data_IF_570429173335
#
_entry.id   IF_570429173335
#
_cell.length_a   1.000
_cell.length_b   1.000
_cell.length_c   1.000
_cell.angle_alpha   90.00
_cell.angle_beta   90.00
_cell.angle_gamma   90.00
#
_symmetry.space_group_name_H-M   'P 1'
#
loop_
_entity.id
_entity.type
_entity.pdbx_description
1 polymer ?
#
# COMPACT_ATOMS: atom_id res chain seq x y z
N UNK A 1 -23.67 -0.01 -17.11
CA UNK A 1 -22.39 -0.31 -16.08
C UNK A 1 -23.17 0.18 -14.69
N UNK A 2 -24.20 1.06 -14.52
CA UNK A 2 -24.73 1.82 -13.54
C UNK A 2 -26.02 0.47 -12.88
N UNK A 3 -26.47 -0.17 -13.37
CA UNK A 3 -27.26 -1.55 -12.82
C UNK A 3 -26.53 -2.51 -12.79
N UNK A 4 -25.34 -2.66 -12.89
CA UNK A 4 -24.44 -3.64 -11.91
C UNK A 4 -24.41 -3.76 -10.95
N UNK A 5 -24.01 -5.26 -10.13
CA UNK A 5 -23.98 -4.61 -8.17
C UNK A 5 -22.16 -4.49 -8.11
N UNK A 6 -21.39 -4.12 -9.01
CA UNK A 6 -19.91 -3.69 -8.77
C UNK A 6 -19.41 -2.31 -9.13
N UNK A 7 -18.89 -2.01 -8.14
CA UNK A 7 -18.09 -0.78 -8.26
C UNK A 7 -16.78 -0.57 -8.58
N UNK A 8 -16.19 -1.47 -8.61
CA UNK A 8 -14.44 -1.60 -9.56
C UNK A 8 -14.59 -2.32 -10.31
N UNK A 9 -13.56 -1.54 -11.56
CA UNK A 9 -13.75 -1.64 -12.91
C UNK A 9 -13.20 -2.86 -13.30
N UNK A 10 -12.21 -3.31 -12.12
CA UNK A 10 -12.18 -4.63 -12.48
C UNK A 10 -13.18 -6.13 -12.28
N UNK A 11 -14.12 -5.85 -11.36
CA UNK A 11 -15.42 -6.14 -10.73
C UNK A 11 -16.06 -6.50 -12.35
N UNK A 12 -16.42 -5.06 -12.89
CA UNK A 12 -17.14 -5.15 -14.09
C UNK A 12 -16.77 -5.92 -15.37
N UNK A 13 -15.20 -5.97 -15.35
CA UNK A 13 -14.70 -6.31 -16.62
C UNK A 13 -14.63 -8.17 -16.09
N UNK A 14 -14.32 -8.57 -14.87
CA UNK A 14 -14.97 -9.87 -14.61
C UNK A 14 -16.23 -10.44 -15.15
N UNK A 15 -17.08 -9.73 -15.52
CA UNK A 15 -18.62 -10.22 -15.84
C UNK A 15 -18.39 -10.32 -17.64
N UNK A 16 -17.10 -10.00 -18.19
CA UNK A 16 -17.24 -10.11 -19.45
C UNK A 16 -17.18 -11.40 -20.08
N UNK A 17 -17.48 -12.24 -21.14
CA UNK A 17 -17.43 -13.22 -21.66
C UNK A 17 -16.00 -13.58 -21.72
N UNK A 18 -15.32 -14.80 -21.37
CA UNK A 18 -13.77 -14.94 -21.78
C UNK A 18 -12.81 -13.89 -20.61
N UNK A 19 -13.25 -13.94 -19.52
CA UNK A 19 -12.26 -13.40 -18.40
C UNK A 19 -12.79 -14.07 -17.23
N UNK A 20 -11.87 -14.79 -16.60
CA UNK A 20 -12.18 -15.07 -15.34
C UNK A 20 -11.72 -14.30 -14.25
N UNK A 21 -12.32 -13.80 -13.09
CA UNK A 21 -11.76 -13.17 -11.89
C UNK A 21 -12.20 -14.27 -11.09
N UNK A 22 -11.01 -15.10 -9.90
CA UNK A 22 -11.55 -15.28 -8.79
C UNK A 22 -11.70 -14.41 -7.72
N UNK A 23 -13.12 -14.44 -6.97
CA UNK A 23 -13.71 -14.25 -6.13
C UNK A 23 -12.40 -13.41 -4.85
N UNK A 24 -13.08 -12.26 -4.63
CA UNK A 24 -12.20 -11.02 -3.82
C UNK A 24 -10.76 -10.98 -4.42
N UNK A 25 -10.35 -11.12 -5.66
CA UNK A 25 -9.34 -10.64 -6.05
C UNK A 25 -9.60 -9.69 -7.38
N UNK A 26 -8.73 -8.90 -7.15
CA UNK A 26 -8.64 -7.16 -8.15
C UNK A 26 -8.25 -7.92 -9.61
N UNK A 27 -7.50 -8.70 -9.52
CA UNK A 27 -6.88 -9.67 -10.74
C UNK A 27 -7.58 -10.50 -12.09
N UNK A 28 -7.43 -10.22 -12.81
CA UNK A 28 -8.63 -10.82 -13.85
C UNK A 28 -7.92 -11.57 -14.96
N UNK A 29 -7.71 -12.82 -15.23
CA UNK A 29 -7.49 -13.56 -17.04
C UNK A 29 -8.45 -13.41 -18.13
N UNK A 30 -7.44 -12.84 -18.75
CA UNK A 30 -8.24 -12.71 -20.22
C UNK A 30 -8.35 -14.47 -20.97
N UNK A 31 -9.10 -15.02 -21.32
CA UNK A 31 -8.35 -16.32 -21.93
C UNK A 31 -7.75 -16.83 -21.51
N UNK A 32 -7.44 -17.46 -20.32
CA UNK A 32 -6.34 -18.03 -19.43
C UNK A 32 -5.06 -17.66 -19.54
N UNK A 33 -5.01 -16.44 -20.01
CA UNK A 33 -3.63 -15.49 -19.39
C UNK A 33 -3.29 -15.37 -18.92
N UNK A 34 -2.34 -14.81 -18.38
CA UNK A 34 -2.33 -14.03 -16.82
C UNK A 34 -2.53 -12.89 -16.55
N UNK A 35 -2.64 -12.79 -15.38
CA UNK A 35 -3.35 -11.21 -15.30
C UNK A 35 -2.41 -10.31 -15.63
N UNK A 36 -0.90 -10.47 -15.21
CA UNK A 36 0.16 -9.63 -15.70
C UNK A 36 0.28 -9.58 -16.88
N UNK A 37 -0.65 -9.84 -18.05
CA UNK A 37 -0.17 -9.43 -19.20
C UNK A 37 -1.35 -8.62 -20.23
N UNK A 38 -2.11 -8.95 -19.03
CA UNK A 38 -3.54 -7.43 -19.70
C UNK A 38 -3.03 -5.91 -19.68
N UNK A 39 -3.46 -5.61 -20.50
CA UNK A 39 -3.48 -4.06 -20.48
C UNK A 39 -4.71 -3.23 -20.59
N UNK A 40 -4.62 -2.12 -19.35
CA UNK A 40 -5.55 -1.27 -19.12
C UNK A 40 -5.12 0.00 -20.19
N UNK A 41 -6.59 0.58 -20.60
CA UNK A 41 -6.03 2.08 -21.34
C UNK A 41 -7.23 3.04 -20.61
N UNK A 42 -7.38 4.07 -20.27
CA UNK A 42 -8.61 4.87 -19.75
C UNK A 42 -8.11 6.28 -20.76
N UNK A 43 -9.11 6.79 -21.51
CA UNK A 43 -8.58 7.87 -22.30
C UNK A 43 -7.41 7.53 -23.77
N UNK A 44 -7.27 6.31 -23.40
CA UNK A 44 -6.31 5.84 -24.62
C UNK A 44 -4.76 6.19 -23.97
N UNK A 45 -4.87 6.35 -22.69
CA UNK A 45 -3.67 6.62 -21.32
C UNK A 45 -3.41 4.65 -21.13
N UNK A 46 -2.11 4.26 -21.49
CA UNK A 46 -1.78 2.96 -21.00
C UNK A 46 -1.76 3.41 -19.18
N UNK A 47 -2.21 2.39 -18.79
CA UNK A 47 -2.27 2.43 -17.04
C UNK A 47 -1.73 1.02 -16.26
N UNK A 48 -0.47 2.45 -15.52
CA UNK A 48 -0.04 1.57 -14.62
C UNK A 48 -0.39 1.76 -13.36
N UNK A 49 -0.46 0.46 -12.38
CA UNK A 49 -1.18 0.18 -10.73
C UNK A 49 -2.53 0.84 -10.72
N UNK A 50 -3.10 1.16 -9.99
CA UNK A 50 -5.07 1.67 -9.65
C UNK A 50 -5.14 1.96 -10.73
N UNK A 51 -6.48 1.17 -11.94
CA UNK A 51 -7.58 1.47 -12.78
C UNK A 51 -8.68 1.69 -12.23
N UNK A 52 -9.18 2.34 -11.10
CA UNK A 52 -10.36 2.17 -10.85
C UNK A 52 -11.12 4.29 -10.90
N UNK A 53 -11.65 3.56 -11.45
CA UNK A 53 -12.42 5.15 -11.61
C UNK A 53 -13.83 5.35 -10.89
N UNK A 54 -13.85 7.05 -10.43
CA UNK A 54 -15.46 6.90 -10.10
C UNK A 54 -16.38 6.48 -11.02
N UNK A 55 -17.11 5.58 -10.68
CA UNK A 55 -18.17 4.70 -11.41
C UNK A 55 -18.82 5.66 -11.97
N UNK A 56 -19.37 6.98 -12.02
CA UNK A 56 -20.44 8.20 -12.86
C UNK A 56 -19.38 8.34 -13.62
N UNK A 57 -17.85 8.71 -14.21
CA UNK A 57 -17.15 8.95 -14.94
C UNK A 57 -16.91 8.33 -15.94
N UNK A 58 -17.23 6.92 -15.76
CA UNK A 58 -17.12 5.58 -17.02
C UNK A 58 -18.41 6.30 -17.93
N UNK A 59 -17.89 6.26 -19.13
CA UNK A 59 -18.89 6.02 -20.47
C UNK A 59 -19.66 4.92 -21.18
N UNK A 60 -18.10 4.39 -21.08
CA UNK A 60 -18.31 2.59 -22.12
C UNK A 60 -16.74 2.28 -21.48
N UNK A 61 -16.55 1.17 -21.19
CA UNK A 61 -15.45 0.23 -20.76
C UNK A 61 -16.00 -1.27 -21.68
N UNK A 62 -14.91 -1.24 -22.93
CA UNK A 62 -14.40 -2.50 -23.88
C UNK A 62 -13.56 -3.03 -22.90
N UNK A 63 -13.65 -4.64 -23.45
CA UNK A 63 -12.94 -5.44 -23.07
C UNK A 63 -12.53 -6.67 -24.62
N UNK A 64 -11.58 -6.33 -25.07
CA UNK A 64 -10.87 -6.74 -26.14
C UNK A 64 -10.30 -8.19 -25.85
N UNK A 65 -10.97 -9.27 -25.86
CA UNK A 65 -10.24 -10.72 -25.25
C UNK A 65 -9.31 -11.59 -26.74
N UNK A 66 -9.45 -10.90 -27.89
CA UNK A 66 -8.82 -11.17 -28.95
C UNK A 66 -8.91 -10.31 -30.21
N UNK A 67 -8.50 -10.97 -31.16
CA UNK A 67 -7.87 -9.84 -32.36
C UNK A 67 -7.81 -8.68 -32.20
N UNK A 68 -6.67 -8.48 -31.13
CA UNK A 68 -6.51 -6.80 -30.92
C UNK A 68 -5.75 -5.72 -31.71
N UNK A 69 -6.57 -4.92 -32.20
CA UNK A 69 -6.01 -3.91 -33.20
C UNK A 69 -4.33 -3.56 -32.79
N UNK A 70 -4.03 -3.46 -34.23
CA UNK A 70 -2.59 -3.12 -34.12
C UNK A 70 -2.14 -1.56 -33.24
N UNK A 71 -3.04 -1.00 -32.73
CA UNK A 71 -2.63 0.36 -31.77
C UNK A 71 -2.33 -0.22 -30.62
N UNK A 72 -2.89 -1.23 -29.89
CA UNK A 72 -2.71 -1.60 -28.77
C UNK A 72 -1.21 -2.85 -29.08
N UNK A 73 -0.13 -2.28 -28.97
CA UNK A 73 0.98 -3.23 -28.86
C UNK A 73 1.38 -3.48 -27.39
N UNK A 74 2.59 -4.33 -27.64
CA UNK A 74 3.17 -4.87 -26.73
C UNK A 74 2.53 -6.19 -25.68
N UNK A 75 1.23 -6.85 -26.04
CA UNK A 75 0.81 -7.54 -25.28
C UNK A 75 0.57 -9.17 -25.64
N UNK A 76 0.25 -9.66 -25.02
CA UNK A 76 -0.22 -11.28 -25.12
C UNK A 76 -1.17 -11.52 -24.51
N UNK A 77 -2.12 -10.72 -23.67
CA UNK A 77 -3.33 -10.84 -22.95
C UNK A 77 -4.65 -9.88 -23.46
N UNK A 78 -5.60 -9.93 -22.46
CA UNK A 78 -6.37 -8.95 -22.96
C UNK A 78 -6.26 -7.62 -23.02
N UNK A 79 -6.88 -6.68 -23.47
CA UNK A 79 -6.84 -5.33 -23.43
C UNK A 79 -8.44 -4.79 -22.81
N UNK A 80 -8.29 -4.05 -22.07
CA UNK A 80 -9.30 -3.44 -21.21
C UNK A 80 -9.44 -1.86 -22.19
N UNK A 81 -10.32 -1.11 -22.30
CA UNK A 81 -10.42 -0.14 -22.99
C UNK A 81 -11.38 1.02 -22.29
N UNK A 82 -11.02 1.61 -21.01
CA UNK A 82 -12.21 2.33 -20.46
C UNK A 82 -12.09 3.80 -21.09
N UNK A 83 -13.21 4.48 -21.61
CA UNK A 83 -13.77 5.91 -22.01
C UNK A 83 -14.08 6.57 -20.80
N UNK A 84 -14.04 7.53 -20.88
CA UNK A 84 -14.55 8.51 -19.74
C UNK A 84 -16.01 9.13 -20.28
N UNK A 85 -16.52 9.76 -19.28
CA UNK A 85 -17.86 10.71 -20.41
C UNK A 85 -17.36 12.16 -20.38
N UNK A 86 -17.60 12.36 -21.47
CA UNK A 86 -17.00 13.66 -21.96
C UNK A 86 -18.53 15.01 -21.73
N UNK A 87 -17.84 16.10 -21.51
CA UNK A 87 -18.74 17.29 -21.17
C UNK A 87 -20.18 17.51 -21.99
N UNK A 88 -21.16 17.52 -21.64
CA UNK A 88 -22.28 17.53 -22.46
C UNK A 88 -22.74 19.04 -22.43
N UNK A 89 -23.86 19.07 -23.27
CA UNK A 89 -24.12 20.41 -24.02
C UNK A 89 -24.80 21.12 -22.52
N UNK A 90 -25.43 20.57 -21.63
CA UNK A 90 -26.44 21.10 -20.25
C UNK A 90 -25.49 20.35 -19.20
N UNK A 91 -25.64 20.76 -17.74
CA UNK A 91 -25.48 20.66 -16.90
C UNK A 91 -25.81 19.57 -16.36
N UNK A 92 -24.92 18.66 -15.63
CA UNK A 92 -25.63 17.88 -15.01
C UNK A 92 -24.60 16.91 -13.97
N UNK A 93 -25.15 16.24 -12.92
CA UNK A 93 -24.65 16.17 -12.19
C UNK A 93 -25.20 14.98 -10.96
N UNK A 94 -24.43 14.18 -9.97
CA UNK A 94 -24.81 13.26 -9.29
C UNK A 94 -24.09 12.61 -8.04
N UNK A 95 -24.53 12.80 -7.23
CA UNK A 95 -24.40 12.31 -5.76
C UNK A 95 -24.36 11.00 -5.32
N UNK A 96 -24.00 10.32 -4.22
CA UNK A 96 -24.01 9.53 -3.78
C UNK A 96 -23.24 9.22 -2.62
N UNK A 97 -24.21 8.48 -1.57
CA UNK A 97 -23.34 8.42 -0.23
C UNK A 97 -23.50 7.20 -0.03
N UNK A 98 -23.17 6.15 0.41
CA UNK A 98 -23.41 4.94 1.06
C UNK A 98 -22.19 5.27 2.56
N UNK A 99 -23.21 4.32 3.73
CA UNK A 99 -22.38 4.24 4.43
C UNK A 99 -23.25 2.72 5.25
N UNK A 100 -22.29 1.81 5.86
CA UNK A 100 -22.82 0.75 6.59
C UNK A 100 -22.55 0.92 7.98
N UNK A 101 -22.41 1.74 8.64
CA UNK A 101 -21.76 2.44 10.03
C UNK A 101 -22.87 2.20 11.05
N UNK A 102 -23.97 2.22 10.45
CA UNK A 102 -25.51 1.83 11.30
C UNK A 102 -25.50 0.26 11.10
N UNK A 103 -24.80 -0.71 10.56
CA UNK A 103 -25.53 -2.27 10.14
C UNK A 103 -24.45 -2.71 10.43
N UNK A 104 -22.98 -2.71 10.67
CA UNK A 104 -22.29 -3.38 11.07
C UNK A 104 -20.73 -2.30 11.65
N UNK A 105 -19.94 -3.30 11.50
CA UNK A 105 -19.10 -2.86 12.68
C UNK A 105 -17.73 -2.38 12.11
N UNK A 106 -18.10 -2.67 10.52
CA UNK A 106 -16.57 -2.61 9.45
C UNK A 106 -16.35 -1.26 8.92
N UNK A 107 -17.82 -0.43 9.19
CA UNK A 107 -18.08 0.99 8.88
C UNK A 107 -17.06 1.20 7.23
N UNK A 108 -17.71 0.61 6.44
CA UNK A 108 -17.58 0.94 4.88
C UNK A 108 -18.73 2.24 5.01
N UNK A 109 -18.08 3.12 4.25
CA UNK A 109 -18.23 4.74 3.86
C UNK A 109 -17.92 5.12 2.44
N UNK A 110 -18.35 5.82 1.95
CA UNK A 110 -18.41 5.94 0.62
C UNK A 110 -19.21 7.08 0.42
N UNK A 111 -18.61 8.39 -0.39
CA UNK A 111 -19.07 9.61 -0.88
C UNK A 111 -18.30 9.78 -2.07
N UNK A 112 -19.23 9.82 -3.17
CA UNK A 112 -19.11 10.59 -4.77
C UNK A 112 -19.72 11.79 -5.51
N UNK A 113 -19.07 12.03 -6.15
CA UNK A 113 -19.72 13.04 -6.98
C UNK A 113 -19.20 13.90 -8.10
N UNK A 114 -20.50 13.44 -9.17
CA UNK A 114 -19.59 13.94 -10.76
C UNK A 114 -20.20 14.85 -11.38
N UNK A 115 -19.76 16.25 -11.46
CA UNK A 115 -20.42 17.22 -12.26
C UNK A 115 -19.91 17.19 -13.45
N UNK A 116 -20.64 17.73 -14.15
CA UNK A 116 -20.02 18.27 -15.88
C UNK A 116 -21.60 19.02 -16.40
N UNK A 117 -20.59 19.60 -17.73
CA UNK A 117 -21.58 20.82 -18.51
C UNK A 117 -20.54 21.15 -18.96
N UNK A 118 -21.15 22.41 -19.67
CA UNK A 118 -20.76 23.67 -20.80
C UNK A 118 -20.10 24.57 -19.71
N UNK A 119 -18.67 25.32 -19.71
CA UNK A 119 -18.44 26.17 -19.16
C UNK A 119 -18.41 27.37 -20.56
N UNK A 120 -18.44 27.82 -21.39
CA UNK A 120 -18.69 28.52 -22.45
C UNK A 120 -19.35 27.86 -23.87
N UNK A 121 -20.48 28.62 -24.39
CA UNK A 121 -21.17 28.01 -25.02
C UNK A 121 -20.81 29.32 -25.78
N UNK A 122 -21.73 29.22 -27.58
CA UNK A 122 -20.97 29.87 -29.11
C UNK A 122 -22.70 30.54 -28.80
N UNK A 123 -22.92 31.21 -29.62
CA UNK A 123 -24.30 32.13 -29.99
C UNK A 123 -25.44 30.73 -30.23
N UNK A 124 -25.05 29.69 -30.46
CA UNK A 124 -26.32 28.72 -31.38
C UNK A 124 -26.52 28.04 -30.07
N UNK A 125 -26.02 27.81 -28.44
CA UNK A 125 -26.28 27.14 -27.41
C UNK A 125 -24.94 25.58 -27.52
N UNK A 126 -24.69 25.79 -28.46
CA UNK A 126 -23.38 24.55 -28.17
C UNK A 126 -22.12 24.89 -27.16
N UNK A 127 -21.64 23.91 -26.69
CA UNK A 127 -20.94 24.04 -25.88
C UNK A 127 -19.35 24.38 -26.64
N UNK A 128 -18.41 25.24 -26.37
CA UNK A 128 -17.48 25.63 -26.93
C UNK A 128 -15.86 24.81 -25.85
N UNK A 129 -16.20 25.05 -24.30
CA UNK A 129 -15.86 24.49 -23.52
C UNK A 129 -16.83 23.83 -22.58
N UNK A 130 -16.52 22.64 -22.35
CA UNK A 130 -16.70 21.79 -21.17
C UNK A 130 -16.58 21.19 -20.53
N UNK A 131 -16.55 20.76 -19.09
CA UNK A 131 -16.00 20.14 -18.28
C UNK A 131 -16.62 18.60 -18.17
N UNK A 132 -16.02 17.71 -17.22
CA UNK A 132 -16.46 16.58 -16.24
C UNK A 132 -15.16 16.52 -15.23
N UNK A 133 -15.94 16.52 -13.92
CA UNK A 133 -15.36 16.21 -12.71
C UNK A 133 -15.91 14.95 -11.85
N UNK A 134 -15.27 14.19 -12.12
CA UNK A 134 -15.87 12.68 -11.23
C UNK A 134 -15.01 12.48 -9.58
N UNK A 135 -15.25 12.34 -8.47
CA UNK A 135 -14.87 12.24 -7.37
C UNK A 135 -15.38 10.89 -6.62
N UNK A 136 -14.51 10.19 -5.98
CA UNK A 136 -14.94 9.27 -4.86
C UNK A 136 -14.36 9.13 -3.23
N UNK A 137 -14.75 9.14 -2.63
CA UNK A 137 -14.13 9.04 -1.38
C UNK A 137 -14.51 7.88 -1.13
N UNK A 138 -13.73 6.90 -0.03
CA UNK A 138 -13.79 5.46 0.17
C UNK A 138 -13.39 5.60 1.72
N UNK A 139 -13.59 5.32 2.67
CA UNK A 139 -12.97 4.09 3.63
C UNK A 139 -13.66 3.19 4.33
N UNK A 140 -12.97 2.64 5.03
CA UNK A 140 -13.28 1.07 5.41
C UNK A 140 -12.26 0.83 6.67
N UNK A 141 -13.01 0.69 7.44
CA UNK A 141 -12.41 -0.20 9.27
C UNK A 141 -11.68 -1.00 9.14
N UNK A 142 -12.22 -2.45 8.16
CA UNK A 142 -11.94 -3.38 8.22
C UNK A 142 -12.71 -3.78 6.70
N UNK A 143 -11.93 -3.81 5.48
CA UNK A 143 -12.19 -3.83 3.63
C UNK A 143 -11.80 -5.54 3.77
N UNK A 144 -11.82 -6.27 4.72
CA UNK A 144 -12.13 -7.88 4.50
C UNK A 144 -12.21 -8.78 5.80
N UNK A 145 -13.60 -8.31 6.24
CA UNK A 145 -13.26 -9.23 7.56
C UNK A 145 -13.38 -10.38 7.59
N UNK A 146 -13.27 -10.84 8.34
CA UNK A 146 -13.16 -12.61 8.69
C UNK A 146 -14.63 -13.06 8.83
N UNK A 147 -14.96 -14.33 8.40
CA UNK A 147 -15.99 -15.38 8.85
C UNK A 147 -16.44 -15.44 10.32
N UNK A 148 -15.09 -15.73 10.82
CA UNK A 148 -15.13 -16.42 11.99
C UNK A 148 -14.59 -15.18 13.13
N UNK A 149 -15.09 -15.30 14.34
CA UNK A 149 -14.76 -13.78 15.23
C UNK A 149 -13.06 -13.37 15.41
N UNK A 150 -12.36 -12.83 15.81
CA UNK A 150 -10.91 -12.18 15.84
C UNK A 150 -11.10 -12.13 17.08
N UNK A 151 -9.23 -12.43 17.90
CA UNK A 151 -9.54 -12.16 19.06
C UNK A 151 -8.33 -11.20 19.45
N UNK A 152 -8.19 -10.21 20.41
CA UNK A 152 -7.47 -9.40 21.38
C UNK A 152 -7.33 -9.60 22.52
N UNK A 153 -6.00 -9.79 22.81
CA UNK A 153 -6.21 -9.39 24.57
C UNK A 153 -6.78 -8.39 24.79
N UNK A 154 -7.62 -7.99 26.03
CA UNK A 154 -7.65 -6.51 26.86
C UNK A 154 -7.30 -5.98 27.13
N UNK A 155 -7.52 -4.54 26.61
CA UNK A 155 -6.57 -3.38 27.00
C UNK A 155 -5.04 -3.13 28.53
N UNK A 156 -6.07 -3.93 29.20
CA UNK A 156 -5.71 -3.44 30.66
C UNK A 156 -4.67 -4.78 30.78
N UNK A 157 -4.92 -6.16 30.61
CA UNK A 157 -3.86 -7.43 30.31
C UNK A 157 -2.82 -6.97 29.48
N UNK A 158 -2.91 -6.38 28.09
CA UNK A 158 -2.04 -6.04 27.37
C UNK A 158 -0.93 -5.08 28.45
N UNK A 159 -1.79 -4.29 28.88
CA UNK A 159 -0.53 -3.00 29.37
C UNK A 159 0.50 -3.89 30.39
N UNK A 160 -0.40 -5.31 31.29
CA UNK A 160 0.32 -5.23 32.26
C UNK A 160 1.64 -6.48 31.82
N UNK A 161 1.00 -7.07 30.47
CA UNK A 161 1.85 -7.30 29.46
C UNK A 161 3.12 -6.94 29.01
N UNK A 162 3.13 -5.59 28.51
CA UNK A 162 4.03 -4.87 28.02
C UNK A 162 4.70 -3.95 29.12
N UNK A 163 4.16 -4.03 30.84
CA UNK A 163 5.40 -3.66 32.00
C UNK A 163 6.23 -5.07 32.44
N UNK A 164 5.04 -6.00 32.27
CA UNK A 164 5.91 -7.43 32.69
C UNK A 164 5.61 -8.26 31.92
N UNK A 165 6.69 -8.34 30.99
CA UNK A 165 6.92 -9.42 29.93
C UNK A 165 7.41 -10.44 30.09
N UNK A 166 8.02 -10.68 31.35
CA UNK A 166 9.00 -11.86 31.72
C UNK A 166 8.07 -12.33 33.06
N UNK A 167 8.27 -13.77 33.37
CA UNK A 167 8.26 -14.27 34.78
C UNK A 167 9.44 -15.14 35.01
N UNK A 168 9.74 -15.52 36.75
CA UNK A 168 10.50 -16.60 36.28
C UNK A 168 9.99 -17.79 36.46
N UNK A 169 10.89 -18.45 36.04
CA UNK A 169 10.69 -19.88 35.76
C UNK A 169 10.27 -20.55 37.29
N UNK A 170 9.19 -21.65 37.19
CA UNK A 170 9.06 -22.28 38.54
C UNK A 170 9.61 -23.19 38.98
N UNK A 171 10.57 -23.95 38.35
CA UNK A 171 11.80 -24.66 38.32
C UNK A 171 13.30 -24.26 39.22
N UNK A 172 13.11 -22.83 39.23
CA UNK A 172 14.50 -21.94 39.66
C UNK A 172 15.05 -21.03 38.62
N UNK A 173 15.35 -22.36 37.66
CA UNK A 173 16.11 -21.63 36.74
C UNK A 173 15.29 -20.78 35.37
N UNK A 174 16.13 -20.10 34.80
CA UNK A 174 15.06 -19.59 33.43
C UNK A 174 14.13 -18.39 33.86
N UNK A 175 13.75 -17.94 32.57
CA UNK A 175 12.32 -17.02 32.56
C UNK A 175 11.47 -17.40 31.49
N UNK A 176 10.05 -17.25 31.75
CA UNK A 176 9.04 -17.47 30.53
C UNK A 176 8.47 -16.61 30.25
N UNK A 177 7.73 -16.80 28.81
CA UNK A 177 6.92 -15.47 28.54
C UNK A 177 5.77 -15.42 29.19
N UNK A 178 5.35 -13.83 30.24
CA UNK A 178 3.96 -13.91 30.67
C UNK A 178 2.84 -14.70 29.94
N UNK A 179 2.75 -14.07 28.34
CA UNK A 179 2.16 -13.97 27.07
C UNK A 179 1.68 -15.40 27.13
N UNK A 180 2.91 -16.69 27.83
CA UNK A 180 2.24 -18.05 27.88
C UNK A 180 1.03 -18.28 28.60
N UNK A 181 0.83 -17.45 29.85
CA UNK A 181 -0.10 -17.70 30.42
C UNK A 181 -1.46 -17.42 30.07
N UNK A 182 -1.91 -16.80 28.81
CA UNK A 182 -3.05 -16.18 28.46
C UNK A 182 -4.15 -17.32 29.02
N UNK A 183 -5.27 -16.53 29.10
CA UNK A 183 -6.62 -17.48 29.33
C UNK A 183 -7.46 -16.66 28.47
N UNK A 184 -8.48 -17.65 28.10
CA UNK A 184 -9.79 -16.83 27.44
C UNK A 184 -10.40 -15.90 27.70
N UNK A 185 -10.31 -15.45 29.23
CA UNK A 185 -10.92 -14.51 29.86
C UNK A 185 -10.30 -13.32 29.51
N UNK A 186 -8.91 -13.46 29.35
CA UNK A 186 -7.59 -12.10 29.05
C UNK A 186 -8.29 -11.71 27.96
N UNK A 187 -9.10 -12.19 26.75
CA UNK A 187 -9.45 -12.09 25.67
C UNK A 187 -10.59 -11.30 25.45
N UNK A 188 -10.68 -10.67 24.23
CA UNK A 188 -12.14 -9.53 23.69
C UNK A 188 -12.54 -10.34 22.37
N UNK A 189 -13.67 -10.94 22.24
CA UNK A 189 -13.66 -11.03 20.85
C UNK A 189 -14.57 -10.20 20.05
N UNK A 190 -14.09 -10.19 18.63
CA UNK A 190 -14.64 -8.29 17.80
C UNK A 190 -15.15 -9.57 16.37
N UNK A 191 -15.54 -8.73 15.79
CA UNK A 191 -16.14 -8.69 14.31
C UNK A 191 -14.95 -8.48 13.48
N UNK A 192 -14.15 -7.32 13.65
CA UNK A 192 -13.25 -6.54 12.54
C UNK A 192 -11.98 -6.58 13.59
N UNK A 193 -10.81 -6.64 12.47
CA UNK A 193 -9.47 -6.84 12.99
C UNK A 193 -9.28 -5.13 13.19
N UNK A 194 -8.27 -5.15 14.22
CA UNK A 194 -7.72 -3.76 14.82
C UNK A 194 -6.90 -3.15 13.85
N UNK A 195 -6.64 -1.97 13.73
CA UNK A 195 -6.01 -1.10 12.96
C UNK A 195 -5.55 -1.64 11.60
N UNK A 196 -6.59 -1.69 10.89
CA UNK A 196 -6.70 -2.12 9.38
C UNK A 196 -7.28 -1.11 8.62
N UNK A 197 -7.59 -0.15 9.00
CA UNK A 197 -8.16 0.63 8.43
C UNK A 197 -7.55 1.24 6.82
N UNK A 198 -8.25 1.92 5.83
CA UNK A 198 -8.29 2.10 4.97
C UNK A 198 -8.89 3.25 4.06
N UNK A 199 -8.54 4.34 3.94
CA UNK A 199 -8.85 5.31 2.89
C UNK A 199 -8.46 5.26 1.77
N UNK A 200 -9.33 5.35 0.16
CA UNK A 200 -9.15 5.99 -1.06
C UNK A 200 -9.85 6.94 -1.43
N UNK A 201 -9.21 7.59 -2.30
CA UNK A 201 -9.65 8.98 -3.30
C UNK A 201 -9.38 8.59 -4.39
N UNK A 202 -10.64 8.89 -5.38
CA UNK A 202 -10.24 8.71 -6.37
C UNK A 202 -10.81 9.89 -7.11
N UNK A 203 -9.76 10.78 -7.98
CA UNK A 203 -10.40 11.88 -8.68
C UNK A 203 -9.96 11.06 -10.71
N UNK A 204 -11.25 11.94 -11.65
CA UNK A 204 -10.84 11.67 -12.86
C UNK A 204 -11.66 13.51 -12.76
N UNK A 205 -11.40 13.15 -14.08
CA UNK A 205 -11.53 15.16 -15.18
C UNK A 205 -11.10 14.84 -16.67
N UNK A 206 -12.00 15.65 -16.90
CA UNK A 206 -11.47 16.55 -18.41
C UNK A 206 -12.16 17.60 -18.68
N UNK A 207 -11.16 18.63 -19.32
CA UNK A 207 -11.66 19.86 -20.19
C UNK A 207 -11.80 19.61 -21.89
N UNK A 208 -13.08 19.70 -22.19
CA UNK A 208 -13.11 19.87 -23.64
C UNK A 208 -13.34 20.55 -24.34
N UNK A 209 -12.29 21.56 -25.06
CA UNK A 209 -12.58 22.84 -26.12
C UNK A 209 -12.83 22.20 -27.40
N UNK A 210 -13.51 22.56 -27.99
CA UNK A 210 -14.08 22.35 -29.39
C UNK A 210 -14.12 23.60 -30.24
N UNK A 211 -13.11 24.29 -31.17
CA UNK A 211 -12.29 25.11 -31.23
C UNK A 211 -12.73 24.87 -33.00
N UNK A 212 -13.63 24.04 -33.07
CA UNK A 212 -14.22 24.20 -34.47
C UNK A 212 -15.37 22.84 -34.40
N UNK A 213 -16.16 22.86 -35.73
CA UNK A 213 -16.73 21.40 -35.60
C UNK A 213 -15.80 20.22 -36.25
N UNK A 214 -14.64 20.41 -36.55
CA UNK A 214 -13.05 19.82 -37.13
C UNK A 214 -12.29 19.54 -36.37
N UNK A 215 -12.00 20.17 -35.20
CA UNK A 215 -11.20 20.84 -34.35
C UNK A 215 -11.51 20.35 -32.80
N UNK A 216 -11.01 19.56 -32.09
CA UNK A 216 -11.03 19.38 -30.99
C UNK A 216 -9.60 19.07 -29.94
N UNK A 217 -9.48 19.85 -28.41
CA UNK A 217 -8.44 19.73 -27.86
C UNK A 217 -9.07 19.40 -26.76
N UNK A 218 -8.62 17.99 -25.80
CA UNK A 218 -9.03 17.46 -24.71
C UNK A 218 -7.95 17.72 -23.85
N UNK A 219 -7.74 18.04 -22.53
CA UNK A 219 -6.88 18.27 -21.42
C UNK A 219 -7.87 17.02 -20.29
N UNK A 220 -7.21 16.20 -20.46
CA UNK A 220 -7.75 15.18 -18.79
C UNK A 220 -6.69 15.01 -18.12
N UNK A 221 -7.20 13.67 -16.83
CA UNK A 221 -6.57 13.24 -15.90
C UNK A 221 -7.42 12.33 -14.77
N UNK A 222 -6.38 11.79 -14.40
CA UNK A 222 -6.52 10.91 -13.16
C UNK A 222 -5.94 10.59 -11.90
N UNK A 223 -6.69 10.89 -10.50
CA UNK A 223 -5.74 11.00 -9.32
C UNK A 223 -6.65 9.22 -8.91
N UNK A 224 -5.55 8.56 -8.10
CA UNK A 224 -6.40 7.41 -7.22
C UNK A 224 -4.61 7.62 -6.08
N UNK A 225 -5.24 7.65 -4.94
CA UNK A 225 -4.75 7.26 -3.71
C UNK A 225 -5.38 6.73 -2.63
N UNK A 226 -4.36 5.47 -2.37
CA UNK A 226 -4.86 4.30 -1.44
C UNK A 226 -4.01 4.39 -0.49
N UNK A 227 -4.35 4.62 1.01
CA UNK A 227 -3.66 4.89 2.35
C UNK A 227 -4.19 3.58 3.31
N UNK A 228 -3.48 3.14 3.96
CA UNK A 228 -4.36 2.07 4.96
C UNK A 228 -3.14 1.20 5.88
N UNK A 229 -3.65 0.49 6.70
CA UNK A 229 -2.84 -0.25 7.20
C UNK A 229 -2.87 -1.44 6.95
N UNK A 230 -2.04 -3.03 7.04
CA UNK A 230 -1.42 -4.07 6.46
C UNK A 230 -1.70 -4.88 8.15
N UNK A 231 -2.98 -5.66 7.93
CA UNK A 231 -3.18 -6.59 8.80
C UNK A 231 -2.55 -7.79 9.32
N UNK A 232 -1.61 -7.92 9.74
CA UNK A 232 -1.21 -9.21 10.03
C UNK A 232 -1.30 -10.48 11.01
N UNK A 233 -1.45 -11.52 10.79
CA UNK A 233 -2.47 -12.72 11.73
C UNK A 233 -1.25 -12.52 12.86
N UNK A 234 -0.22 -12.49 12.32
CA UNK A 234 0.50 -12.51 13.91
C UNK A 234 0.99 -11.55 14.94
N UNK A 235 0.33 -10.66 14.41
CA UNK A 235 -0.14 -9.16 15.15
C UNK A 235 -1.11 -9.09 15.91
N UNK A 236 -2.20 -9.88 15.50
CA UNK A 236 -3.57 -9.61 15.90
C UNK A 236 -3.96 -9.53 17.12
N UNK A 237 -3.54 -10.66 18.07
CA UNK A 237 -3.77 -11.19 19.17
C UNK A 237 -3.46 -9.88 19.72
N UNK A 238 -1.83 -9.37 20.13
CA UNK A 238 -1.36 -7.82 20.76
C UNK A 238 -0.33 -7.09 20.44
N UNK A 239 -0.20 -7.25 19.09
CA UNK A 239 0.85 -6.14 18.14
C UNK A 239 -0.18 -5.60 16.86
N UNK A 240 -0.95 -5.58 16.70
CA UNK A 240 -1.82 -4.79 16.07
C UNK A 240 -1.73 -3.10 15.43
N UNK A 241 -0.89 -2.51 16.95
CA UNK A 241 -0.47 -1.31 17.01
C UNK A 241 0.05 -1.15 15.85
N UNK A 242 1.35 -2.19 15.35
CA UNK A 242 2.78 -2.33 14.66
C UNK A 242 2.03 -2.98 13.50
N UNK A 243 0.72 -3.13 12.57
CA UNK A 243 0.55 -3.08 12.06
C UNK A 243 1.18 -2.38 10.76
N UNK A 244 2.06 -2.85 9.57
CA UNK A 244 2.68 -1.76 8.66
C UNK A 244 1.77 -0.78 7.96
N UNK A 245 2.51 0.67 7.64
CA UNK A 245 1.88 0.94 6.94
C UNK A 245 1.99 0.71 5.36
N UNK A 246 0.90 1.03 4.49
CA UNK A 246 0.92 0.90 2.93
C UNK A 246 0.23 2.31 2.33
N UNK A 247 0.92 2.93 1.80
CA UNK A 247 0.63 3.87 0.97
C UNK A 247 0.53 3.84 -0.43
N UNK A 248 -0.47 4.28 -1.53
CA UNK A 248 -0.24 4.06 -3.06
C UNK A 248 -0.69 5.90 -3.72
N UNK A 249 0.10 6.02 -4.40
CA UNK A 249 -0.37 7.26 -5.73
C UNK A 249 -0.10 6.97 -6.97
N UNK A 250 -0.97 7.06 -7.79
CA UNK A 250 -0.88 6.81 -9.10
C UNK A 250 -2.02 8.34 -9.67
N UNK A 251 -1.30 8.49 -10.64
CA UNK A 251 -1.96 9.64 -10.89
C UNK A 251 -1.46 9.66 -12.95
N UNK A 252 -2.21 10.05 -13.51
CA UNK A 252 -1.94 10.43 -14.88
C UNK A 252 -2.50 11.98 -15.69
N UNK A 253 -2.22 12.55 -16.52
CA UNK A 253 -2.73 13.76 -17.48
C UNK A 253 -2.28 13.30 -18.54
N UNK A 254 -3.25 13.72 -19.37
CA UNK A 254 -2.86 13.84 -20.84
C UNK A 254 -3.65 15.43 -21.77
N UNK A 255 -3.00 15.63 -23.21
CA UNK A 255 -3.43 16.28 -23.87
C UNK A 255 -3.67 15.45 -24.96
N UNK A 256 -5.08 15.62 -25.88
CA UNK A 256 -5.25 15.19 -27.00
C UNK A 256 -5.70 16.30 -27.75
N UNK A 257 -5.46 16.31 -29.18
CA UNK A 257 -5.42 16.73 -30.17
C UNK A 257 -6.38 16.19 -31.40
N UNK A 258 -7.58 16.15 -31.59
CA UNK A 258 -7.88 15.84 -32.96
C UNK A 258 -8.37 16.52 -33.60
N UNK A 259 -8.05 16.52 -35.21
CA UNK A 259 -8.50 17.23 -36.86
C UNK A 259 -8.99 16.37 -37.36
N UNK A 260 -10.18 16.43 -37.45
CA UNK A 260 -11.35 15.68 -38.55
C UNK A 260 -11.37 16.32 -40.01
N UNK A 261 -10.67 15.85 -41.20
CA UNK A 261 -10.98 15.93 -42.73
C UNK A 261 -11.97 15.36 -43.59
N UNK A 262 -12.98 16.24 -43.70
CA UNK A 262 -14.53 15.59 -44.64
C UNK A 262 -15.26 17.22 -44.38
N UNK A 263 -15.36 17.43 -46.12
CA UNK A 263 -16.57 17.57 -46.10
C UNK A 263 -18.41 16.87 -46.32
N UNK A 264 -19.36 17.29 -45.69
CA UNK A 264 -20.33 16.65 -46.05
C UNK A 264 -21.14 17.24 -47.10
N UNK A 265 -20.60 17.84 -48.32
CA UNK A 265 -20.99 17.61 -49.59
C UNK A 265 -20.64 16.67 -50.36
N UNK A 266 -21.69 15.91 -50.57
CA UNK A 266 -21.10 14.57 -52.02
C UNK A 266 -20.74 15.53 -53.19
N UNK A 267 -20.42 16.46 -53.39
CA UNK A 267 -19.83 17.01 -54.91
C UNK A 267 -17.85 17.06 -54.44
N UNK A 268 -17.26 17.08 -53.83
CA UNK A 268 -16.02 16.75 -53.58
C UNK A 268 -15.62 15.56 -54.46
N UNK A 269 -14.39 15.82 -54.78
CA UNK A 269 -13.75 15.34 -56.16
C UNK A 269 -12.42 14.57 -54.88
N UNK A 270 -12.90 14.57 -53.83
CA UNK A 270 -11.55 14.13 -52.89
C UNK A 270 -11.77 12.64 -52.35
N UNK A 271 -10.78 11.45 -53.45
CA UNK A 271 -10.68 10.10 -52.96
C UNK A 271 -10.85 9.67 -51.65
N UNK A 272 -10.06 11.14 -50.42
CA UNK A 272 -10.00 10.75 -48.89
C UNK A 272 -11.48 10.94 -48.54
N UNK A 273 -12.15 10.41 -47.75
CA UNK A 273 -13.34 10.65 -47.09
C UNK A 273 -13.16 10.25 -45.67
N UNK A 274 -13.79 11.23 -45.24
CA UNK A 274 -13.88 11.10 -43.27
C UNK A 274 -12.52 11.10 -42.42
N UNK A 275 -11.06 11.34 -43.36
CA UNK A 275 -10.15 11.40 -42.75
C UNK A 275 -9.64 12.09 -40.86
N UNK A 276 -8.93 11.38 -40.23
CA UNK A 276 -8.68 12.04 -39.24
C UNK A 276 -7.66 12.11 -38.85
N UNK A 277 -6.98 12.60 -37.79
CA UNK A 277 -5.75 12.37 -36.94
C UNK A 277 -5.81 12.85 -35.44
N UNK A 278 -5.44 11.82 -34.66
CA UNK A 278 -4.82 12.49 -32.90
C UNK A 278 -3.81 12.55 -32.34
N UNK A 279 -3.57 13.82 -32.03
CA UNK A 279 -2.05 13.36 -31.34
C UNK A 279 -2.02 13.15 -30.10
N UNK A 280 -1.57 12.41 -28.88
CA UNK A 280 -2.01 12.85 -27.59
C UNK A 280 -0.64 12.67 -27.03
N UNK A 281 -0.86 13.02 -25.63
CA UNK A 281 0.76 13.57 -25.09
C UNK A 281 0.19 13.08 -23.88
N UNK A 282 0.96 12.21 -22.94
CA UNK A 282 0.32 11.76 -21.82
C UNK A 282 1.72 11.73 -20.85
N UNK A 283 1.49 11.84 -19.22
CA UNK A 283 2.28 11.85 -18.44
C UNK A 283 1.99 10.52 -17.32
N UNK A 284 2.32 10.05 -16.89
CA UNK A 284 1.73 8.74 -16.19
C UNK A 284 2.80 8.12 -14.69
N UNK A 285 2.38 8.45 -13.68
CA UNK A 285 3.36 8.57 -12.51
C UNK A 285 2.75 7.78 -11.45
N UNK A 286 3.17 6.74 -10.77
CA UNK A 286 3.09 6.07 -9.54
C UNK A 286 3.78 5.92 -8.56
N UNK A 287 3.71 6.11 -7.39
CA UNK A 287 4.19 5.66 -5.92
C UNK A 287 3.28 4.97 -5.31
N UNK A 288 4.42 4.28 -4.39
CA UNK A 288 4.00 3.00 -3.65
C UNK A 288 5.14 2.63 -2.34
N UNK A 289 4.54 2.89 -1.12
CA UNK A 289 5.23 2.91 0.07
C UNK A 289 4.72 1.83 1.08
N UNK A 290 5.31 0.71 1.39
CA UNK A 290 5.29 -0.07 2.40
C UNK A 290 6.74 0.01 3.35
N UNK A 291 5.84 0.14 5.04
CA UNK A 291 7.07 0.47 5.71
C UNK A 291 6.14 0.18 6.75
N UNK A 292 7.21 0.28 7.97
CA UNK A 292 6.67 0.28 9.63
C UNK A 292 6.51 1.47 9.68
N UNK A 293 4.91 1.55 10.69
CA UNK A 293 4.02 3.07 10.92
C UNK A 293 4.86 4.13 11.68
N UNK A 294 5.94 3.56 13.28
CA UNK A 294 6.51 4.20 13.85
C UNK A 294 7.75 4.38 13.52
N UNK A 295 8.66 4.15 12.69
CA UNK A 295 10.29 4.07 12.51
C UNK A 295 9.94 5.07 10.95
N UNK A 296 9.06 4.57 10.23
CA UNK A 296 9.01 4.82 8.48
C UNK A 296 10.30 4.79 8.25
N UNK A 297 11.14 5.82 7.54
CA UNK A 297 12.31 6.38 7.10
C UNK A 297 13.56 5.85 8.08
N UNK A 298 13.53 6.18 9.18
CA UNK A 298 14.65 5.20 10.28
C UNK A 298 15.09 4.72 10.30
N UNK A 299 15.42 3.97 9.21
CA UNK A 299 16.35 2.75 9.07
C UNK A 299 17.02 2.37 10.15
N UNK A 300 17.90 3.02 10.91
CA UNK A 300 18.85 2.63 12.00
C UNK A 300 17.49 2.24 13.41
N UNK A 301 16.86 2.77 13.50
CA UNK A 301 15.76 2.74 14.49
C UNK A 301 14.95 1.27 14.70
N UNK A 302 15.16 0.73 13.64
CA UNK A 302 14.84 -0.76 13.09
C UNK A 302 15.19 -2.10 14.15
N UNK A 303 14.21 -2.73 15.05
CA UNK A 303 15.19 -3.34 15.69
C UNK A 303 16.17 -3.08 16.96
N UNK A 304 16.31 -1.15 16.97
CA UNK A 304 17.15 -1.13 18.00
C UNK A 304 16.97 -0.98 19.10
N UNK A 305 17.18 -1.78 20.51
CA UNK A 305 16.83 -1.63 22.04
C UNK A 305 17.47 -1.30 22.76
N UNK A 306 18.78 -0.93 22.45
CA UNK A 306 19.41 -0.27 23.37
C UNK A 306 21.22 -0.64 22.81
N UNK A 307 21.94 -0.37 24.19
CA UNK A 307 23.53 -0.77 24.01
C UNK A 307 24.04 -1.79 24.66
N UNK A 308 24.77 -2.61 24.62
CA UNK A 308 25.45 -3.67 24.99
C UNK A 308 27.04 -3.69 25.51
N UNK A 309 27.56 -3.46 26.65
CA UNK A 309 28.86 -3.35 26.72
C UNK A 309 29.88 -4.24 27.36
N UNK A 310 30.13 -5.48 26.64
CA UNK A 310 31.02 -6.89 27.26
C UNK A 310 32.11 -6.26 28.00
N UNK A 311 32.16 -6.42 29.72
CA UNK A 311 33.48 -6.15 30.49
C UNK A 311 34.37 -7.40 29.85
N UNK A 312 35.70 -7.44 29.86
CA UNK A 312 36.45 -7.88 29.88
C UNK A 312 37.19 -7.82 30.96
N UNK A 313 37.98 -8.76 31.75
CA UNK A 313 39.42 -8.96 32.08
C UNK A 313 40.35 -10.44 31.70
N UNK A 314 41.67 -9.79 31.94
CA UNK A 314 42.62 -10.46 31.73
C UNK A 314 42.53 -11.52 32.25
N UNK A 315 42.68 -12.74 32.23
CA UNK A 315 42.96 -14.57 32.67
C UNK A 315 44.38 -13.92 32.97
N UNK A 316 45.02 -14.64 33.59
CA UNK A 316 46.44 -14.96 33.56
C UNK A 316 46.86 -16.28 33.88
N UNK A 317 47.81 -17.24 33.25
CA UNK A 317 48.11 -18.49 33.50
C UNK A 317 49.46 -18.30 34.06
N UNK A 318 49.92 -19.62 34.79
CA UNK A 318 50.87 -19.99 35.10
C UNK A 318 52.71 -20.52 33.94
N UNK A 319 52.91 -19.68 33.84
CA UNK A 319 54.20 -19.90 32.39
C UNK A 319 55.47 -19.80 32.91
N UNK A 320 56.33 -20.10 31.83
CA UNK A 320 57.58 -19.84 32.23
C UNK A 320 58.10 -19.15 30.72
N UNK A 321 58.71 -17.69 30.88
CA UNK A 321 59.62 -17.22 29.66
C UNK A 321 60.88 -17.11 30.17
N UNK A 322 61.71 -16.79 29.10
CA UNK A 322 62.92 -16.17 28.88
C UNK A 322 62.78 -14.59 28.45
N UNK A 323 63.74 -14.17 29.38
CA UNK A 323 63.67 -12.90 29.53
C UNK A 323 64.75 -12.21 28.39
N UNK A 324 64.25 -11.46 27.33
CA UNK A 324 64.50 -10.97 25.82
C UNK A 324 65.07 -10.07 26.01
N UNK A 325 65.32 -9.01 26.88
CA UNK A 325 65.43 -7.56 27.06
C UNK A 325 67.04 -8.15 27.06
N UNK A 326 67.94 -7.87 26.34
CA UNK A 326 69.57 -7.76 26.16
C UNK A 326 70.27 -6.78 27.63
N UNK A 327 69.19 -5.58 27.48
CA UNK A 327 69.62 -5.01 28.98
C UNK A 327 69.39 -5.24 29.83
N UNK A 328 68.70 -6.21 30.41
CA UNK A 328 67.88 -6.64 31.51
C UNK A 328 69.01 -7.44 32.72
N UNK A 329 69.52 -7.20 33.46
CA UNK A 329 70.38 -7.99 34.25
C UNK A 329 70.26 -9.68 34.22
N UNK A 330 69.06 -10.01 34.08
CA UNK A 330 68.47 -11.03 34.18
C UNK A 330 68.03 -12.23 32.55
N UNK A 331 69.24 -11.09 31.39
CA UNK A 331 68.62 -11.80 30.33
C UNK A 331 69.36 -13.17 29.75
N UNK A 332 68.34 -14.09 29.23
CA UNK A 332 68.55 -15.49 29.14
C UNK A 332 67.98 -16.21 29.74
N UNK A 333 67.57 -15.59 31.00
CA UNK A 333 67.27 -16.98 32.16
C UNK A 333 65.59 -16.96 31.81
N UNK A 334 64.79 -18.22 32.52
CA UNK A 334 63.60 -18.66 31.97
C UNK A 334 62.82 -17.45 33.88
N UNK A 335 62.26 -17.09 33.83
CA UNK A 335 61.46 -16.46 34.86
C UNK A 335 59.83 -17.34 35.08
N UNK A 336 59.80 -17.51 36.15
CA UNK A 336 58.09 -18.34 36.44
C UNK A 336 57.28 -17.27 36.45
N UNK A 337 56.46 -17.06 35.78
CA UNK A 337 55.50 -16.25 36.64
C UNK A 337 53.81 -15.99 35.71
N UNK A 338 53.34 -15.17 35.87
CA UNK A 338 51.93 -15.61 35.60
C UNK A 338 51.93 -14.59 34.17
N UNK A 339 51.48 -15.16 32.75
CA UNK A 339 51.30 -14.42 31.51
C UNK A 339 49.67 -13.75 31.52
N UNK A 340 49.66 -13.11 30.47
CA UNK A 340 47.88 -12.81 30.29
C UNK A 340 48.25 -14.02 28.92
N UNK A 341 46.91 -14.64 28.86
CA UNK A 341 46.75 -15.61 28.15
C UNK A 341 45.25 -15.47 27.35
N UNK A 342 44.05 -15.00 27.89
CA UNK A 342 42.84 -14.77 26.98
C UNK A 342 42.79 -13.27 27.82
N UNK A 343 41.59 -12.73 27.29
CA UNK A 343 40.74 -12.13 27.93
C UNK A 343 39.20 -12.87 27.95
N UNK A 344 38.73 -12.68 29.44
CA UNK A 344 37.74 -13.65 29.12
C UNK A 344 36.53 -12.17 29.49
N UNK A 345 35.14 -12.95 28.92
CA UNK A 345 34.15 -11.95 29.15
C UNK A 345 33.55 -12.14 30.86
N UNK A 346 33.52 -10.75 31.43
CA UNK A 346 32.57 -11.29 32.96
C UNK A 346 31.32 -11.15 33.26
N UNK A 347 30.55 -10.49 31.93
CA UNK A 347 29.31 -10.03 31.83
C UNK A 347 29.23 -8.96 30.74
N UNK A 348 27.74 -8.73 30.44
CA UNK A 348 27.44 -7.71 29.56
C UNK A 348 26.20 -6.80 30.29
N UNK A 349 26.98 -5.58 30.42
CA UNK A 349 25.80 -4.09 31.03
C UNK A 349 24.89 -4.08 29.56
N UNK A 350 23.45 -4.11 30.28
CA UNK A 350 22.46 -3.27 29.01
C UNK A 350 22.08 -2.17 29.68
N UNK A 351 22.10 -1.29 28.63
CA UNK A 351 21.30 0.17 28.46
C UNK A 351 20.46 0.72 27.45
N UNK A 352 18.95 0.39 28.41
CA UNK A 352 18.32 0.76 27.43
C UNK A 352 17.82 1.96 26.66
N UNK A 353 16.94 1.66 25.40
CA UNK A 353 16.62 2.72 24.59
C UNK A 353 15.56 2.78 24.23
N UNK A 354 15.27 4.45 24.04
CA UNK A 354 13.47 4.99 24.25
C UNK A 354 12.93 4.41 22.56
N UNK A 355 13.62 4.08 22.01
CA UNK A 355 13.24 3.59 20.11
C UNK A 355 12.45 2.79 20.43
N UNK A 356 12.61 1.40 20.78
CA UNK A 356 11.70 0.55 20.51
C UNK A 356 11.69 0.17 22.43
N UNK A 357 10.75 0.80 23.22
CA UNK A 357 10.42 0.65 24.51
C UNK A 357 9.69 -0.53 24.98
N UNK A 358 9.13 -1.10 24.21
CA UNK A 358 8.35 -2.58 24.74
C UNK A 358 9.19 -3.43 24.53
N UNK A 359 10.29 -3.68 23.39
CA UNK A 359 11.33 -4.78 23.30
C UNK A 359 12.27 -4.18 24.13
N UNK A 360 12.81 -2.86 24.72
CA UNK A 360 13.91 -2.43 25.18
C UNK A 360 13.40 -3.21 26.75
N UNK A 361 12.23 -2.77 27.71
CA UNK A 361 11.62 -3.13 28.62
C UNK A 361 11.95 -4.96 28.45
N UNK A 362 11.58 -5.56 28.09
CA UNK A 362 11.29 -7.21 28.02
C UNK A 362 13.03 -7.46 28.16
N UNK A 363 13.82 -6.93 27.25
CA UNK A 363 15.29 -6.76 27.55
C UNK A 363 15.68 -6.75 28.78
N UNK A 364 15.48 -5.75 29.15
CA UNK A 364 16.08 -5.07 31.05
C UNK A 364 15.09 -6.26 31.45
N UNK A 365 13.67 -6.77 31.62
CA UNK A 365 13.42 -7.44 32.20
C UNK A 365 14.28 -9.18 32.43
N UNK A 366 14.38 -9.33 31.03
CA UNK A 366 15.75 -10.02 31.11
C UNK A 366 16.96 -10.14 31.72
N UNK A 367 17.85 -9.41 31.90
CA UNK A 367 18.70 -9.16 32.46
C UNK A 367 18.39 -9.02 34.14
N UNK A 368 17.48 -8.35 34.27
CA UNK A 368 17.34 -8.16 35.78
C UNK A 368 16.75 -9.28 36.56
N UNK A 369 16.03 -10.44 35.95
CA UNK A 369 15.80 -11.30 36.15
C UNK A 369 16.84 -12.61 35.94
N UNK A 370 17.79 -12.60 35.09
CA UNK A 370 19.40 -13.13 34.96
C UNK A 370 19.96 -12.69 36.13
N UNK A 371 19.92 -11.53 36.44
CA UNK A 371 21.14 -11.42 37.37
C UNK A 371 20.21 -12.09 38.66
N UNK A 372 19.37 -12.25 38.95
CA UNK A 372 18.72 -12.37 40.34
C UNK A 372 18.44 -14.12 40.38
N UNK A 373 19.06 -14.65 39.24
CA UNK A 373 18.48 -16.24 39.31
C UNK A 373 20.04 -16.89 39.25
N UNK A 374 21.46 -16.23 39.55
CA UNK A 374 22.93 -16.27 39.37
C UNK A 374 23.33 -15.95 40.93
#
# INVERSE_FOLDING_TARGET
>A
IKNLPYRNLSQIVGTTAGVFQQDGSSSFNVRGARSSSNVVFIDGVKVRGDFNLPRDAILQTEVITGGTPAQYGDLTGGVISTTTKGPAPYYFGSSEILSSSMFDQYHYNLGALTLGGPIVKNKKGNAIVGFLLASEFQYNKDGSPRSLLTYKVNDDKLAQLQANPLVPASSGFGVLNAADFLTQDDLVTQNYRENVARTRVRLSGNLRFITSEKTTLTIGGRYNMSQGRNGSRFHELMNYANNSESFSEDWSTYVRFQQRFGNSSDTASSLIRNAFYSIQLDFTRNRGISRDAVHKDKFFDYGHIGKFKTNYVPLYVQGSDTITDPNDPNYGKVMNGYTQAVWAGLGVEYTPSDKNPILSNYTSSFFNLASENL
#
